data_IF_138653496335
#
_entry.id   IF_138653496335
#
_cell.length_a   1.000
_cell.length_b   1.000
_cell.length_c   1.000
_cell.angle_alpha   90.00
_cell.angle_beta   90.00
_cell.angle_gamma   90.00
#
_symmetry.space_group_name_H-M   'P 1'
#
loop_
_entity.id
_entity.type
_entity.pdbx_description
1 polymer ?
#
# COMPACT_ATOMS: atom_id res chain seq x y z
N UNK A 1 -1.62 -26.92 -0.60
CA UNK A 1 -2.63 -25.82 -1.72
C UNK A 1 -2.49 -24.68 -0.74
N UNK A 2 -2.04 -23.37 -1.72
CA UNK A 2 -1.56 -21.94 -0.92
C UNK A 2 -2.46 -21.25 -1.47
N UNK A 3 -3.70 -20.88 -0.91
CA UNK A 3 -4.98 -19.66 -1.25
C UNK A 3 -3.89 -18.05 -1.31
N UNK A 4 -3.40 -17.81 -2.51
CA UNK A 4 -2.67 -15.95 -2.12
C UNK A 4 -4.05 -15.26 -2.33
N UNK A 5 -4.34 -14.40 -0.91
CA UNK A 5 -5.69 -13.71 -0.88
C UNK A 5 -5.19 -12.35 -1.48
N UNK A 6 -5.20 -12.76 -3.31
CA UNK A 6 -4.96 -11.21 -3.97
C UNK A 6 -6.10 -10.37 -3.43
N UNK A 7 -6.12 -9.24 -2.44
CA UNK A 7 -6.95 -8.60 -2.22
C UNK A 7 -6.81 -6.98 -2.77
N UNK A 8 -7.59 -6.11 -3.22
CA UNK A 8 -7.56 -4.55 -2.99
C UNK A 8 -8.07 -4.14 -1.75
N UNK A 9 -6.60 -3.18 -1.42
CA UNK A 9 -7.18 -2.58 -0.01
C UNK A 9 -7.05 -0.88 -0.04
N UNK A 10 -7.65 -0.22 0.20
CA UNK A 10 -7.90 0.98 0.21
C UNK A 10 -6.60 1.05 1.70
N UNK A 11 -5.77 1.42 1.99
CA UNK A 11 -5.40 1.80 3.21
C UNK A 11 -4.45 3.64 3.15
N UNK A 12 -4.12 3.99 4.60
CA UNK A 12 -4.11 5.66 4.75
C UNK A 12 -2.62 5.20 4.62
N UNK A 13 -1.84 6.28 3.70
CA UNK A 13 -0.39 6.64 3.31
C UNK A 13 -0.36 7.99 4.60
N UNK A 14 1.00 8.20 5.14
CA UNK A 14 1.65 9.90 4.87
C UNK A 14 1.91 10.44 3.75
N UNK A 15 1.59 10.55 2.79
CA UNK A 15 1.86 11.16 1.77
C UNK A 15 3.01 10.74 0.87
N UNK A 16 3.76 9.79 1.30
CA UNK A 16 4.76 9.65 0.73
C UNK A 16 5.06 8.64 -0.62
N UNK A 17 3.82 7.80 -0.61
CA UNK A 17 3.73 6.77 -1.29
C UNK A 17 3.58 6.96 -2.77
N UNK A 18 4.26 6.46 -3.71
CA UNK A 18 4.18 7.06 -4.91
C UNK A 18 3.38 5.89 -5.69
N UNK A 19 2.25 6.27 -6.39
CA UNK A 19 1.72 5.40 -7.63
C UNK A 19 2.41 4.47 -8.34
N UNK A 20 2.16 3.45 -8.47
CA UNK A 20 3.08 2.21 -8.99
C UNK A 20 4.45 2.33 -8.18
N UNK A 21 4.78 2.80 -6.68
CA UNK A 21 5.84 2.28 -6.33
C UNK A 21 5.52 1.26 -5.20
N UNK A 22 6.11 0.83 -4.58
CA UNK A 22 5.84 -0.23 -2.96
C UNK A 22 5.77 0.75 -2.12
N UNK A 23 4.94 -0.14 -1.01
CA UNK A 23 4.83 0.56 0.53
C UNK A 23 4.77 -0.22 1.42
N UNK A 24 4.76 0.24 2.62
CA UNK A 24 4.69 -0.96 3.57
C UNK A 24 4.39 0.00 5.08
N UNK A 25 3.52 -0.73 5.64
CA UNK A 25 3.18 -0.33 7.13
C UNK A 25 4.07 0.42 8.08
N UNK A 26 4.05 1.53 8.56
CA UNK A 26 5.34 1.53 9.88
C UNK A 26 4.60 1.07 10.91
N UNK A 27 5.80 1.02 12.15
CA UNK A 27 4.96 0.63 13.40
C UNK A 27 3.74 1.70 13.92
N UNK A 28 3.34 2.64 13.54
CA UNK A 28 1.95 3.10 13.93
C UNK A 28 0.78 2.99 13.07
N UNK A 29 1.30 1.86 11.65
CA UNK A 29 0.20 1.75 11.03
C UNK A 29 -0.27 2.59 9.64
N UNK A 30 1.00 3.47 9.85
CA UNK A 30 0.76 4.55 8.61
C UNK A 30 1.67 3.42 7.29
N UNK A 31 0.57 3.80 5.74
CA UNK A 31 1.74 2.80 4.94
C UNK A 31 2.78 4.33 4.88
N UNK A 32 3.81 4.08 4.19
CA UNK A 32 4.54 4.80 4.08
C UNK A 32 5.54 3.89 2.72
N UNK A 33 6.52 4.83 2.19
CA UNK A 33 7.36 4.55 0.99
C UNK A 33 8.20 3.32 1.23
N UNK A 34 8.40 2.37 0.71
CA UNK A 34 9.40 1.30 1.29
C UNK A 34 9.61 0.83 -0.21
N UNK A 35 11.13 0.30 -0.37
CA UNK A 35 11.66 -0.67 -1.44
C UNK A 35 11.22 -2.04 -1.55
N UNK A 36 10.22 -2.52 -0.27
CA UNK A 36 9.08 -3.74 -0.10
C UNK A 36 8.32 -3.88 0.27
N UNK A 37 6.98 -4.71 -0.20
CA UNK A 37 5.62 -4.32 0.74
C UNK A 37 4.72 -4.69 -0.42
N UNK A 38 3.78 -4.20 -0.07
CA UNK A 38 2.53 -3.70 -1.12
C UNK A 38 2.20 -2.96 -1.89
N UNK A 39 1.96 -3.05 -3.17
CA UNK A 39 2.08 -2.48 -4.43
C UNK A 39 1.12 -1.76 -4.78
N UNK A 40 1.55 -0.33 -4.84
CA UNK A 40 0.71 0.65 -4.90
C UNK A 40 -0.30 1.11 -6.04
N UNK A 41 -1.56 0.76 -6.19
CA UNK A 41 -2.17 0.64 -7.69
C UNK A 41 -2.46 2.63 -8.17
N UNK A 42 -2.99 3.20 -7.28
CA UNK A 42 -3.51 4.63 -7.04
C UNK A 42 -3.69 5.28 -6.39
N UNK A 43 -3.22 6.65 -6.35
CA UNK A 43 -3.53 7.63 -5.20
C UNK A 43 -5.13 7.44 -5.10
N UNK A 44 -6.17 7.57 -4.22
CA UNK A 44 -7.64 8.10 -4.13
C UNK A 44 -7.84 9.23 -3.64
N UNK A 45 -6.75 9.46 -2.67
CA UNK A 45 -6.87 10.89 -1.71
C UNK A 45 -5.70 11.22 -1.14
N UNK A 46 -5.25 12.68 -0.66
CA UNK A 46 -4.10 13.45 0.04
C UNK A 46 -3.24 11.98 0.78
N UNK A 47 -3.76 11.35 1.91
CA UNK A 47 -3.33 10.01 2.81
C UNK A 47 -4.22 9.00 2.28
N UNK A 48 -4.91 8.63 1.37
CA UNK A 48 -5.30 7.16 0.72
C UNK A 48 -4.86 6.80 -0.48
N UNK A 49 -3.97 5.60 -0.51
CA UNK A 49 -3.81 4.83 -1.42
C UNK A 49 -4.59 3.45 -1.63
N UNK A 50 -4.64 2.79 -2.66
CA UNK A 50 -5.31 1.36 -2.83
C UNK A 50 -4.07 0.86 -3.57
N UNK A 51 -3.98 -0.48 -2.35
CA UNK A 51 -2.66 -1.33 -2.76
C UNK A 51 -3.44 -2.56 -3.52
N UNK A 52 -2.32 -3.23 -3.39
CA UNK A 52 -2.35 -5.01 -3.63
C UNK A 52 -1.65 -5.61 -2.97
N UNK A 53 -2.47 -6.26 -2.25
CA UNK A 53 -2.20 -7.74 -1.35
C UNK A 53 -2.03 -8.72 -2.16
N UNK A 54 -1.07 -9.79 -1.71
CA UNK A 54 -0.79 -10.83 -2.50
C UNK A 54 -0.75 -12.00 -1.66
#
# INVERSE_FOLDING_TARGET
>A
MEVGLIGQILVHDDGTCKTHGYCWANDEGIATTSDKGYFVLKRTGENQILILVK
#
